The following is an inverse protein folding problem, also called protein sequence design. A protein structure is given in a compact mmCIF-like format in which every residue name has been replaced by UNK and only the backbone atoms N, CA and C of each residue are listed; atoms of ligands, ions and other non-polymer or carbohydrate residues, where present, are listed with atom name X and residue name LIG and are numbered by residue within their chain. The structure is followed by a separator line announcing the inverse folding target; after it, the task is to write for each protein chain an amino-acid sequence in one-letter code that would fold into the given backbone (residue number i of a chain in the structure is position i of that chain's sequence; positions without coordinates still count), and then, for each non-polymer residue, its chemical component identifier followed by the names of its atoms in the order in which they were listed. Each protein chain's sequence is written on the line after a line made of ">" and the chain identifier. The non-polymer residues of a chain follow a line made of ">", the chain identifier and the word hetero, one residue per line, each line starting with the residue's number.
data_IF_032452431429
#
_entry.id   IF_032452431429
#
_cell.length_a   1.000
_cell.length_b   1.000
_cell.length_c   1.000
_cell.angle_alpha   90.00
_cell.angle_beta   90.00
_cell.angle_gamma   90.00
#
_symmetry.space_group_name_H-M   'P 1'
#
loop_
_entity.id
_entity.type
_entity.pdbx_description
1 polymer ?
#
# COMPACT_ATOMS: atom_id res chain seq x y z
N UNK A 1 -32.95 -70.40 17.78
CA UNK A 1 -32.07 -69.00 17.30
C UNK A 1 -32.42 -69.16 15.70
N UNK A 2 -33.07 -68.15 15.43
CA UNK A 2 -33.95 -67.88 13.84
C UNK A 2 -32.93 -67.42 12.88
N UNK A 3 -33.09 -68.43 11.88
CA UNK A 3 -32.40 -68.08 10.58
C UNK A 3 -31.98 -66.81 10.40
N UNK A 4 -33.64 -66.01 10.42
CA UNK A 4 -33.62 -64.45 9.99
C UNK A 4 -32.61 -63.26 10.51
N UNK A 5 -32.51 -64.05 12.07
CA UNK A 5 -31.53 -62.93 12.72
C UNK A 5 -30.04 -63.68 12.21
N UNK A 6 -29.46 -64.81 12.10
CA UNK A 6 -28.38 -65.02 11.72
C UNK A 6 -27.76 -64.32 10.13
N UNK A 7 -28.77 -64.05 9.22
CA UNK A 7 -28.75 -63.64 7.96
C UNK A 7 -29.01 -62.37 7.94
N UNK A 8 -29.66 -61.34 8.88
CA UNK A 8 -29.01 -59.86 8.94
C UNK A 8 -28.65 -59.84 9.46
N UNK A 9 -27.40 -60.51 10.32
CA UNK A 9 -26.36 -60.25 11.19
C UNK A 9 -25.23 -60.62 10.11
N UNK A 10 -25.10 -61.39 9.45
CA UNK A 10 -24.30 -61.66 7.94
C UNK A 10 -24.33 -60.35 7.21
N UNK A 11 -25.20 -60.15 6.81
CA UNK A 11 -25.86 -58.70 5.86
C UNK A 11 -25.38 -57.82 6.52
N UNK A 12 -25.60 -57.27 7.80
CA UNK A 12 -25.17 -56.14 8.69
C UNK A 12 -23.26 -55.93 8.43
N UNK A 13 -22.92 -57.34 8.86
CA UNK A 13 -21.49 -57.18 9.13
C UNK A 13 -20.83 -57.19 7.51
N UNK A 14 -21.53 -57.80 5.85
CA UNK A 14 -20.72 -57.67 4.94
C UNK A 14 -21.39 -56.02 4.33
N UNK A 15 -21.98 -55.22 4.95
CA UNK A 15 -22.17 -54.02 4.75
C UNK A 15 -21.29 -52.99 5.79
N UNK A 16 -21.19 -53.29 6.24
CA UNK A 16 -20.14 -52.77 7.13
C UNK A 16 -18.87 -52.67 7.06
N UNK A 17 -18.88 -53.95 6.08
CA UNK A 17 -17.17 -54.47 5.26
C UNK A 17 -17.02 -53.49 4.44
N UNK A 18 -18.40 -53.68 3.51
CA UNK A 18 -18.75 -52.63 1.88
C UNK A 18 -18.26 -51.18 2.50
N UNK A 19 -18.70 -50.65 3.45
CA UNK A 19 -18.57 -49.76 4.04
C UNK A 19 -16.97 -48.86 4.15
N UNK A 20 -16.25 -49.87 4.51
CA UNK A 20 -14.84 -49.56 5.71
C UNK A 20 -13.93 -49.70 4.11
N UNK A 21 -13.91 -50.45 2.45
CA UNK A 21 -12.88 -50.74 1.81
C UNK A 21 -13.55 -48.95 0.90
N UNK A 22 -14.77 -48.99 1.12
CA UNK A 22 -15.15 -47.52 0.20
C UNK A 22 -14.63 -46.52 1.00
N UNK A 23 -14.51 -46.65 2.52
CA UNK A 23 -13.81 -45.70 2.81
C UNK A 23 -12.22 -45.40 2.43
N UNK A 24 -11.48 -46.55 2.79
CA UNK A 24 -9.92 -46.37 2.24
C UNK A 24 -9.68 -46.16 1.13
N UNK A 25 -10.71 -46.51 -0.16
CA UNK A 25 -10.19 -46.33 -1.69
C UNK A 25 -10.14 -44.65 -1.29
N UNK A 26 -11.61 -43.80 -0.53
CA UNK A 26 -11.36 -42.82 -0.60
C UNK A 26 -10.39 -42.18 0.17
N UNK A 27 -9.90 -42.89 0.74
CA UNK A 27 -8.31 -42.06 1.49
C UNK A 27 -7.34 -42.30 0.51
N UNK A 28 -7.28 -43.49 0.04
CA UNK A 28 -6.18 -43.38 -1.19
C UNK A 28 -6.55 -43.10 -2.10
N UNK A 29 -7.55 -42.50 -2.37
CA UNK A 29 -7.90 -41.70 -3.91
C UNK A 29 -7.61 -39.95 -3.50
N UNK A 30 -7.70 -39.68 -2.08
CA UNK A 30 -7.73 -37.78 -1.50
C UNK A 30 -6.17 -38.10 -1.11
N UNK A 31 -5.58 -39.20 -0.68
CA UNK A 31 -4.22 -38.62 -0.24
C UNK A 31 -4.37 -38.82 1.13
N UNK A 32 -5.21 -38.59 2.08
CA UNK A 32 -6.01 -37.81 3.59
C UNK A 32 -6.35 -38.92 4.33
N UNK A 33 -5.78 -38.97 5.46
CA UNK A 33 -5.88 -40.32 6.21
C UNK A 33 -7.50 -39.47 6.57
N UNK A 34 -7.80 -38.75 6.95
CA UNK A 34 -8.83 -38.07 7.51
C UNK A 34 -10.15 -36.86 6.07
N UNK A 35 -10.99 -37.90 5.72
CA UNK A 35 -11.67 -36.97 4.72
C UNK A 35 -13.23 -36.21 5.10
N UNK A 36 -13.42 -36.89 6.34
CA UNK A 36 -15.07 -36.07 7.00
C UNK A 36 -14.49 -35.92 8.14
N UNK A 37 -15.24 -34.36 8.88
CA UNK A 37 -15.33 -34.54 10.50
C UNK A 37 -16.07 -35.38 11.05
N UNK A 38 -16.69 -36.43 10.62
CA UNK A 38 -17.22 -37.35 11.60
C UNK A 38 -16.33 -38.54 11.78
N UNK A 39 -15.11 -38.64 11.44
CA UNK A 39 -14.31 -39.90 11.53
C UNK A 39 -13.20 -39.16 12.38
N UNK A 40 -13.21 -38.11 12.82
CA UNK A 40 -12.22 -37.87 13.81
C UNK A 40 -12.44 -36.09 14.07
N UNK A 41 -13.14 -36.05 14.87
CA UNK A 41 -13.97 -34.41 15.22
C UNK A 41 -12.84 -33.47 15.56
N UNK A 42 -12.02 -34.31 16.31
CA UNK A 42 -10.42 -33.60 17.15
C UNK A 42 -9.65 -33.25 15.73
N UNK A 43 -8.93 -34.54 15.13
CA UNK A 43 -8.30 -34.18 14.44
C UNK A 43 -8.77 -33.24 13.16
N UNK A 44 -9.97 -33.09 12.46
CA UNK A 44 -10.70 -32.66 11.50
C UNK A 44 -10.89 -31.08 12.66
N UNK A 45 -10.99 -30.63 13.62
CA UNK A 45 -10.69 -29.34 13.93
C UNK A 45 -9.24 -28.82 14.10
N UNK A 46 -8.34 -29.67 14.49
CA UNK A 46 -6.95 -29.20 14.40
C UNK A 46 -6.04 -29.05 12.69
N UNK A 47 -6.98 -29.44 12.14
CA UNK A 47 -6.69 -29.13 10.78
C UNK A 47 -7.69 -28.19 9.69
N UNK A 48 -8.59 -27.64 10.60
CA UNK A 48 -9.21 -26.30 10.19
C UNK A 48 -8.75 -25.22 10.76
N UNK A 49 -7.77 -25.22 12.07
CA UNK A 49 -7.23 -24.39 12.45
C UNK A 49 -5.90 -24.27 12.15
N UNK A 50 -5.18 -25.59 11.33
CA UNK A 50 -3.86 -25.56 10.83
C UNK A 50 -4.14 -25.13 9.48
N UNK A 51 -5.21 -24.99 8.74
CA UNK A 51 -5.50 -24.32 7.15
C UNK A 51 -6.03 -23.14 7.38
N UNK A 52 -6.45 -22.39 8.56
CA UNK A 52 -6.76 -21.16 8.64
C UNK A 52 -5.42 -20.71 9.59
N UNK A 53 -4.43 -20.60 10.47
CA UNK A 53 -3.35 -20.47 10.56
C UNK A 53 -2.50 -20.08 8.78
N UNK A 54 -2.26 -21.31 7.76
CA UNK A 54 -1.95 -20.96 6.99
C UNK A 54 -2.56 -19.65 6.45
N UNK A 55 -3.78 -19.71 6.37
CA UNK A 55 -4.27 -18.91 5.55
C UNK A 55 -4.17 -17.20 6.23
N UNK A 56 -3.66 -17.03 7.29
CA UNK A 56 -3.50 -16.00 7.63
C UNK A 56 -2.07 -15.32 7.73
N UNK A 57 -1.11 -16.59 7.44
CA UNK A 57 0.22 -16.56 7.09
C UNK A 57 0.47 -15.81 5.37
N UNK A 58 -0.58 -16.66 4.87
CA UNK A 58 -0.52 -16.08 3.23
C UNK A 58 -0.86 -14.58 3.29
N UNK A 59 -2.35 -14.55 3.83
CA UNK A 59 -2.43 -13.00 4.40
C UNK A 59 -1.21 -12.14 4.59
N UNK A 60 -0.78 -12.55 5.68
CA UNK A 60 0.82 -11.74 6.46
C UNK A 60 1.97 -11.30 5.14
N UNK A 61 1.95 -12.14 4.35
CA UNK A 61 2.93 -12.42 3.17
C UNK A 61 2.28 -11.58 1.90
N UNK A 62 1.36 -11.69 2.09
CA UNK A 62 0.88 -10.07 0.83
C UNK A 62 0.72 -9.09 1.66
N UNK A 63 0.61 -8.75 2.65
CA UNK A 63 0.24 -7.38 3.46
C UNK A 63 1.98 -7.35 3.49
N UNK A 64 2.50 -7.79 3.64
CA UNK A 64 4.36 -7.90 3.59
C UNK A 64 4.93 -7.27 2.24
N UNK A 65 4.44 -7.64 1.46
CA UNK A 65 4.82 -7.56 -0.21
C UNK A 65 4.07 -6.10 -0.48
N UNK A 66 3.19 -5.79 0.22
CA UNK A 66 2.44 -4.42 -0.67
C UNK A 66 2.82 -3.77 0.47
N UNK A 67 3.43 -3.58 1.21
CA UNK A 67 4.16 -3.13 2.20
C UNK A 67 5.26 -2.34 1.58
N UNK A 68 6.26 -3.60 1.17
CA UNK A 68 7.55 -3.12 0.36
C UNK A 68 7.33 -2.74 -1.03
N UNK A 69 6.24 -2.82 -1.73
CA UNK A 69 6.10 -1.92 -2.41
C UNK A 69 5.61 -0.47 -2.34
N UNK A 70 4.88 -0.15 -1.46
CA UNK A 70 4.49 1.13 -0.90
C UNK A 70 5.94 1.62 -0.42
N UNK A 71 6.93 1.19 -0.02
CA UNK A 71 7.65 1.57 0.58
C UNK A 71 8.85 1.82 -0.77
N UNK A 72 9.36 1.43 -1.85
CA UNK A 72 9.85 0.97 -2.66
C UNK A 72 9.31 3.08 -3.93
N UNK A 73 7.80 2.57 -3.93
CA UNK A 73 7.49 3.41 -4.76
C UNK A 73 7.63 4.80 -3.66
N UNK A 74 7.41 4.64 -2.66
CA UNK A 74 7.80 6.11 -1.52
C UNK A 74 9.11 6.19 -1.76
N UNK A 75 10.45 5.66 -2.26
CA UNK A 75 11.27 5.91 -1.78
C UNK A 75 11.90 6.88 -3.44
N UNK A 76 11.56 5.71 -4.67
CA UNK A 76 11.51 6.45 -5.93
C UNK A 76 10.87 7.86 -5.67
N UNK A 77 9.90 8.25 -5.12
CA UNK A 77 9.38 9.75 -5.52
C UNK A 77 9.61 10.47 -4.79
N UNK A 78 10.27 10.23 -3.39
CA UNK A 78 11.36 11.07 -2.67
C UNK A 78 12.19 11.17 -3.07
N UNK A 79 13.19 9.96 -4.48
CA UNK A 79 14.47 10.16 -5.33
C UNK A 79 14.29 11.51 -6.16
N UNK A 80 13.00 11.31 -7.10
CA UNK A 80 12.25 12.60 -7.77
C UNK A 80 12.29 13.42 -7.30
N UNK A 81 11.58 13.64 -6.24
CA UNK A 81 11.03 15.08 -5.57
C UNK A 81 13.42 15.95 -5.13
N UNK A 82 13.76 15.06 -4.31
CA UNK A 82 15.17 15.70 -4.13
C UNK A 82 15.67 16.42 -5.38
N UNK A 83 15.53 15.66 -6.88
CA UNK A 83 16.63 16.08 -7.85
C UNK A 83 15.46 17.17 -7.94
N UNK A 84 14.09 17.04 -8.04
CA UNK A 84 13.34 18.35 -8.69
C UNK A 84 13.89 19.34 -7.98
N UNK A 85 13.79 19.67 -6.62
CA UNK A 85 14.07 20.57 -5.64
C UNK A 85 15.50 20.69 -5.84
N UNK A 86 16.83 19.82 -6.57
CA UNK A 86 17.61 20.91 -6.58
C UNK A 86 18.01 21.59 -7.84
N UNK A 87 17.23 20.81 -8.89
CA UNK A 87 17.12 21.83 -10.41
C UNK A 87 16.29 23.31 -9.89
N UNK A 88 15.39 23.49 -8.60
CA UNK A 88 14.63 24.77 -8.15
C UNK A 88 16.33 25.31 -7.79
N UNK A 89 16.69 25.16 -6.71
CA UNK A 89 17.71 25.91 -6.26
C UNK A 89 18.91 26.09 -7.34
N UNK A 90 19.12 25.28 -8.16
CA UNK A 90 20.17 25.74 -9.00
C UNK A 90 19.58 27.30 -9.61
N UNK A 91 18.03 26.88 -10.40
CA UNK A 91 17.44 28.09 -10.96
C UNK A 91 17.38 29.19 -10.45
N UNK A 92 17.02 29.21 -9.05
CA UNK A 92 17.01 30.23 -8.07
C UNK A 92 18.46 30.94 -7.98
N UNK A 93 19.37 30.15 -7.95
CA UNK A 93 20.87 31.11 -8.26
C UNK A 93 21.13 31.72 -9.28
N UNK A 94 20.74 30.81 -10.28
CA UNK A 94 21.09 31.54 -11.77
C UNK A 94 20.10 32.76 -12.00
N UNK A 95 18.59 32.88 -11.61
CA UNK A 95 18.15 34.37 -11.49
C UNK A 95 18.13 35.16 -10.29
N UNK A 96 18.97 34.75 -9.10
CA UNK A 96 20.01 35.71 -8.35
C UNK A 96 20.76 36.59 -8.74
N UNK A 97 21.28 35.91 -9.76
CA UNK A 97 22.85 36.96 -10.62
C UNK A 97 22.24 37.94 -11.26
N UNK A 98 22.20 39.12 -11.22
CA UNK A 98 22.38 40.28 -11.78
C UNK A 98 22.35 40.16 -13.09
N UNK A 99 23.35 39.59 -13.75
CA UNK A 99 23.90 39.40 -15.46
C UNK A 99 22.59 39.24 -15.54
N UNK A 100 21.69 38.43 -15.75
CA UNK A 100 19.95 37.88 -16.79
C UNK A 100 19.20 39.09 -16.84
N UNK A 101 18.67 39.33 -18.02
CA UNK A 101 18.10 39.73 -18.33
C UNK A 101 16.38 39.46 -17.91
N UNK A 102 15.39 40.22 -17.75
CA UNK A 102 14.01 40.44 -17.57
C UNK A 102 13.37 39.45 -18.14
N UNK A 103 13.97 39.19 -19.84
CA UNK A 103 12.90 37.98 -20.21
C UNK A 103 13.61 36.62 -20.04
N UNK A 104 15.24 36.67 -19.56
CA UNK A 104 15.65 35.48 -18.88
C UNK A 104 14.73 34.92 -17.95
N UNK A 105 14.65 36.06 -17.20
CA UNK A 105 14.15 35.50 -15.83
C UNK A 105 12.90 34.79 -15.57
N UNK A 106 11.84 35.56 -17.27
CA UNK A 106 10.71 34.88 -16.94
C UNK A 106 10.78 33.61 -17.64
N UNK A 107 11.91 33.07 -18.53
CA UNK A 107 11.28 32.00 -18.90
C UNK A 107 12.19 30.51 -17.54
N UNK A 108 12.99 31.27 -16.84
CA UNK A 108 13.53 30.26 -15.68
C UNK A 108 12.14 30.28 -14.73
N UNK A 109 11.70 31.58 -14.43
CA UNK A 109 9.90 31.39 -13.61
C UNK A 109 8.96 30.49 -14.20
N UNK A 110 9.08 30.07 -15.65
CA UNK A 110 8.00 29.42 -16.52
C UNK A 110 8.84 27.93 -16.16
N UNK A 111 10.26 27.42 -15.69
CA UNK A 111 10.83 26.25 -15.91
C UNK A 111 10.27 25.62 -14.38
N UNK A 112 10.87 26.68 -13.42
CA UNK A 112 10.13 26.88 -12.11
C UNK A 112 8.59 26.54 -11.62
N UNK A 113 7.89 26.71 -12.39
CA UNK A 113 6.54 26.57 -12.68
C UNK A 113 5.90 25.48 -13.04
N UNK A 114 6.62 24.61 -14.15
CA UNK A 114 6.71 23.26 -14.49
C UNK A 114 7.40 22.38 -13.47
N UNK A 115 8.39 22.64 -13.27
CA UNK A 115 9.09 21.56 -11.92
C UNK A 115 7.93 21.83 -10.79
N UNK A 116 7.23 22.78 -10.30
CA UNK A 116 6.85 22.92 -9.20
C UNK A 116 5.33 22.13 -9.40
N UNK A 117 4.43 22.07 -10.67
CA UNK A 117 3.50 20.72 -10.96
C UNK A 117 4.44 19.51 -11.10
N UNK A 118 5.97 19.44 -11.42
CA UNK A 118 5.98 18.02 -11.21
C UNK A 118 6.13 17.58 -9.87
N UNK A 119 6.33 18.36 -8.67
CA UNK A 119 6.27 18.13 -7.62
C UNK A 119 4.82 18.24 -6.85
N UNK A 120 3.78 18.28 -7.40
CA UNK A 120 2.33 18.12 -7.53
C UNK A 120 2.24 16.71 -7.67
N UNK A 121 2.58 16.21 -8.39
CA UNK A 121 2.53 15.45 -9.31
C UNK A 121 2.66 14.33 -8.48
N UNK A 122 4.24 14.66 -8.30
CA UNK A 122 5.11 13.31 -7.42
C UNK A 122 4.65 13.38 -6.11
N UNK A 123 3.75 14.09 -5.02
CA UNK A 123 3.44 14.09 -3.84
C UNK A 123 2.08 13.25 -4.02
N UNK A 124 1.70 13.27 -5.40
CA UNK A 124 0.43 12.31 -5.83
C UNK A 124 0.38 10.83 -6.14
N UNK A 125 1.38 10.36 -5.86
CA UNK A 125 1.63 9.17 -6.19
C UNK A 125 1.03 8.45 -5.69
N UNK A 126 0.60 7.35 -6.70
CA UNK A 126 -0.44 6.49 -6.01
C UNK A 126 -0.01 4.83 -6.24
N UNK A 127 -0.49 3.81 -5.05
CA UNK A 127 0.23 2.64 -5.27
C UNK A 127 -1.44 1.96 -5.16
N UNK A 128 -1.68 1.13 -6.13
CA UNK A 128 -2.77 -0.39 -5.84
C UNK A 128 -4.05 0.63 -5.63
N UNK A 129 -3.81 2.09 -5.91
CA UNK A 129 -5.37 2.98 -6.09
C UNK A 129 -5.34 3.72 -4.80
N UNK A 130 -4.19 3.49 -3.88
CA UNK A 130 -4.10 4.93 -3.29
C UNK A 130 -3.19 5.68 -2.50
N UNK A 131 -3.30 6.93 -2.50
CA UNK A 131 -1.87 7.52 -2.32
C UNK A 131 -1.10 7.60 -1.00
N UNK A 132 -0.07 7.72 -2.00
CA UNK A 132 1.37 7.11 -0.90
C UNK A 132 1.65 7.64 0.17
N UNK A 133 1.56 9.43 -0.05
CA UNK A 133 1.88 10.13 1.21
C UNK A 133 0.53 10.79 1.74
N UNK A 134 -0.87 10.16 1.32
CA UNK A 134 -1.72 10.90 2.01
C UNK A 134 -2.57 10.38 3.37
N UNK A 135 -1.48 9.27 3.73
CA UNK A 135 -1.92 9.13 5.39
C UNK A 135 -3.13 8.68 5.33
N UNK A 136 -4.00 8.32 6.55
CA UNK A 136 -5.03 7.55 6.55
C UNK A 136 -6.37 7.52 5.66
N UNK A 137 -6.17 9.03 5.12
CA UNK A 137 -6.48 9.09 3.36
C UNK A 137 -6.54 9.17 2.02
N UNK A 138 -6.10 7.89 2.30
CA UNK A 138 -5.64 6.98 1.32
C UNK A 138 -6.35 7.30 0.15
N UNK A 139 -7.99 7.75 -0.25
CA UNK A 139 -9.06 8.07 -1.20
C UNK A 139 -8.54 9.57 -1.80
N UNK A 140 -8.03 10.38 -1.41
CA UNK A 140 -7.62 11.77 -1.03
C UNK A 140 -6.25 12.12 -2.00
N UNK A 141 -6.32 13.06 -2.53
CA UNK A 141 -4.82 13.56 -3.20
C UNK A 141 -4.38 14.25 -2.26
N UNK A 142 -2.93 14.35 -2.20
CA UNK A 142 -2.69 15.29 -0.91
C UNK A 142 -2.04 16.30 -1.28
N UNK A 143 -2.20 16.84 -2.96
CA UNK A 143 -1.70 18.47 -3.38
C UNK A 143 -2.79 18.74 -4.07
N UNK A 144 -3.66 19.56 -3.83
CA UNK A 144 -4.02 19.83 -5.25
C UNK A 144 -4.20 21.51 -5.45
N UNK A 145 -3.62 21.70 -6.59
CA UNK A 145 -2.99 23.07 -7.33
C UNK A 145 -4.77 23.65 -7.63
N UNK A 146 -4.82 24.87 -6.75
CA UNK A 146 -5.85 25.76 -7.19
C UNK A 146 -5.60 26.59 -8.32
N UNK A 147 -6.99 26.60 -8.97
CA UNK A 147 -6.73 27.84 -10.39
C UNK A 147 -5.56 28.75 -9.98
N UNK A 148 -5.00 29.38 -9.15
CA UNK A 148 -4.53 30.53 -8.46
C UNK A 148 -2.81 30.14 -8.67
N UNK A 149 -2.50 28.90 -9.27
CA UNK A 149 -1.03 28.22 -9.13
C UNK A 149 -0.99 27.96 -7.42
N UNK A 150 -1.45 28.16 -6.48
CA UNK A 150 -1.39 28.04 -5.19
C UNK A 150 -2.04 26.11 -4.57
N UNK A 151 -0.74 25.94 -3.95
CA UNK A 151 -0.79 24.43 -3.85
C UNK A 151 -1.18 24.14 -2.40
N UNK A 152 -2.57 23.74 -1.90
CA UNK A 152 -3.16 23.14 -0.97
C UNK A 152 -2.72 21.95 -0.80
N UNK A 153 -2.21 21.77 0.56
CA UNK A 153 -2.16 20.35 1.06
C UNK A 153 -3.62 20.18 1.94
N UNK A 154 -3.79 19.02 2.22
CA UNK A 154 -5.00 18.46 2.37
C UNK A 154 -4.61 18.40 4.21
N UNK A 155 -5.04 19.13 4.81
CA UNK A 155 -4.73 19.01 6.53
C UNK A 155 -5.51 17.77 6.62
N UNK A 156 -6.14 17.02 6.43
CA UNK A 156 -6.92 15.63 6.70
C UNK A 156 -6.18 14.36 6.27
N UNK A 157 -4.80 14.62 5.45
CA UNK A 157 -3.52 13.28 5.22
C UNK A 157 -3.23 13.65 6.56
N UNK A 158 -2.86 14.91 7.12
CA UNK A 158 -1.44 15.22 8.15
C UNK A 158 -2.22 15.22 9.47
N UNK A 159 -3.15 14.92 10.03
CA UNK A 159 -3.79 14.73 11.30
C UNK A 159 -3.82 13.27 11.77
N UNK A 160 -3.93 12.38 10.38
CA UNK A 160 -3.95 10.91 10.84
C UNK A 160 -2.23 10.38 9.76
N UNK A 161 -1.06 10.31 10.09
CA UNK A 161 0.32 10.19 9.26
C UNK A 161 0.11 8.61 9.34
N UNK A 162 -0.66 7.68 10.26
CA UNK A 162 -0.25 6.42 11.12
C UNK A 162 -1.25 5.43 9.86
N UNK A 163 -0.52 5.16 8.53
CA UNK A 163 -0.88 3.99 7.54
C UNK A 163 -0.46 2.46 8.36
N UNK A 164 -1.21 1.65 9.05
CA UNK A 164 -0.53 0.91 9.65
C UNK A 164 -0.72 -0.95 8.83
N UNK A 165 0.43 -1.50 8.59
CA UNK A 165 -0.22 -2.81 7.93
C UNK A 165 0.25 -3.83 8.81
N UNK A 166 -0.81 -4.69 9.28
CA UNK A 166 -0.67 -5.73 9.76
C UNK A 166 0.18 -6.73 9.50
N UNK A 167 1.56 -6.80 10.18
CA UNK A 167 2.72 -8.16 9.26
C UNK A 167 2.74 -9.69 9.84
N UNK A 168 2.29 -9.23 11.30
CA UNK A 168 2.29 -10.72 12.06
C UNK A 168 1.24 -10.25 13.06
N UNK A 169 0.83 -11.13 13.94
CA UNK A 169 -0.32 -11.32 15.16
C UNK A 169 0.32 -9.94 15.56
N UNK A 170 -0.57 -9.57 16.14
CA UNK A 170 0.05 -8.22 16.99
C UNK A 170 0.98 -7.36 16.60
N UNK A 171 1.54 -7.40 15.50
CA UNK A 171 2.56 -6.63 15.12
C UNK A 171 2.15 -5.64 13.63
N UNK A 172 1.97 -4.72 13.85
CA UNK A 172 1.54 -3.43 12.89
C UNK A 172 3.13 -2.95 12.34
N UNK A 173 3.44 -2.84 11.00
CA UNK A 173 4.25 -1.75 10.65
C UNK A 173 3.55 -0.47 10.07
N UNK A 174 4.13 0.68 10.56
CA UNK A 174 3.80 1.64 9.65
C UNK A 174 4.75 2.00 8.59
N UNK A 175 3.62 2.20 7.50
CA UNK A 175 4.77 1.90 5.89
C UNK A 175 4.40 3.59 5.30
N UNK A 176 4.41 4.24 6.29
CA UNK A 176 3.76 5.78 5.59
C UNK A 176 4.77 6.63 5.97
N UNK A 177 5.37 7.48 5.05
CA UNK A 177 6.45 8.50 4.98
C UNK A 177 5.50 10.01 5.43
N UNK A 178 5.55 10.61 6.49
CA UNK A 178 4.85 11.53 7.32
C UNK A 178 4.72 12.70 6.21
N UNK A 179 3.81 13.40 5.66
CA UNK A 179 3.97 14.12 4.56
C UNK A 179 4.33 15.56 5.29
N UNK A 180 3.78 15.57 6.88
CA UNK A 180 4.66 16.90 7.25
C UNK A 180 6.35 17.36 7.12
N UNK A 181 7.09 16.18 6.92
CA UNK A 181 8.47 16.08 7.08
C UNK A 181 8.60 16.24 5.60
N UNK A 182 8.22 15.82 4.65
CA UNK A 182 8.79 16.25 3.48
C UNK A 182 7.94 17.20 2.40
N UNK A 183 6.47 17.45 2.27
CA UNK A 183 5.76 18.23 1.82
C UNK A 183 5.36 20.03 2.75
N UNK A 184 6.78 19.89 3.60
CA UNK A 184 6.15 21.24 4.25
C UNK A 184 5.45 22.55 3.47
N UNK A 185 3.94 23.07 4.30
CA UNK A 185 4.05 24.48 3.90
C UNK A 185 4.78 25.62 3.45
N UNK A 186 5.96 25.64 4.04
CA UNK A 186 7.02 26.50 4.31
C UNK A 186 7.64 26.34 2.91
N UNK A 187 8.25 25.21 2.26
CA UNK A 187 8.23 24.90 1.08
C UNK A 187 7.68 25.56 -0.16
N UNK A 188 6.05 25.26 0.24
CA UNK A 188 5.62 25.66 -1.25
C UNK A 188 5.01 27.56 -1.01
N UNK A 189 5.06 27.68 0.58
CA UNK A 189 5.11 28.90 0.49
C UNK A 189 6.45 30.23 -0.11
N UNK A 190 7.44 29.40 -0.01
CA UNK A 190 8.64 30.09 -0.26
C UNK A 190 9.10 29.70 -1.91
N UNK A 191 8.31 28.67 -2.57
CA UNK A 191 8.24 28.87 -4.05
C UNK A 191 7.32 29.67 -4.33
N UNK A 192 6.07 30.29 -4.02
CA UNK A 192 5.33 30.85 -4.53
C UNK A 192 5.72 32.40 -4.60
N UNK A 193 6.57 32.50 -3.82
CA UNK A 193 7.35 33.90 -3.55
C UNK A 193 8.70 33.89 -4.10
N UNK A 194 9.03 32.97 -4.39
CA UNK A 194 10.64 32.77 -5.75
C UNK A 194 9.73 33.05 -6.94
N UNK A 195 8.66 32.67 -7.11
CA UNK A 195 7.91 32.38 -8.58
C UNK A 195 7.19 34.25 -8.60
N UNK A 196 6.43 35.20 -7.55
CA UNK A 196 6.40 36.06 -7.68
C UNK A 196 7.76 36.99 -7.87
N UNK A 197 8.42 36.81 -7.02
CA UNK A 197 9.81 37.73 -7.24
C UNK A 197 10.68 37.75 -8.79
N UNK A 198 10.29 36.65 -9.18
CA UNK A 198 10.89 36.36 -10.83
C UNK A 198 9.58 36.89 -11.69
N UNK A 199 8.70 36.63 -11.63
CA UNK A 199 7.21 37.29 -12.07
C UNK A 199 7.51 38.95 -11.87
N UNK A 200 7.89 39.37 -10.59
CA UNK A 200 8.02 40.84 -10.53
C UNK A 200 8.94 41.23 -10.83
N UNK A 201 10.07 40.99 -11.07
CA UNK A 201 10.98 41.63 -11.35
C UNK A 201 11.75 42.73 -9.88
N UNK A 202 12.63 42.15 -9.40
CA UNK A 202 13.73 42.89 -8.45
C UNK A 202 13.27 44.31 -8.44
N UNK A 203 12.29 44.34 -7.36
CA UNK A 203 11.94 45.84 -6.71
C UNK A 203 12.65 45.60 -5.66
N UNK A 204 13.77 45.96 -5.57
CA UNK A 204 15.22 45.60 -4.16
C UNK A 204 16.09 45.67 -4.26
#
# INVERSE_FOLDING_TARGET
>A
MTQGMMTNHVLRNISNGYSKVSEYNDQLSSGKKITRPSQDPVIATMGISYRTDVSHVNQYQKNVTNAYKWLDSSDDALEQVNDVLNRIRELTNEASTDTYTADQRKAIGTEVDQLTNQLVTLGNTQVGGQYIFSGSNSAKPLLTANSDGSIKIDQTAIDHPDFSVAVNDGIQMAINVNPNQVFTSDLFANLNQLKTDLNNGASG
#
